data_IF_354001558780
#
_entry.id   IF_354001558780
#
_cell.length_a   1.000
_cell.length_b   1.000
_cell.length_c   1.000
_cell.angle_alpha   90.00
_cell.angle_beta   90.00
_cell.angle_gamma   90.00
#
_symmetry.space_group_name_H-M   'P 1'
#
loop_
_entity.id
_entity.type
_entity.pdbx_description
1 polymer ?
#
# COMPACT_ATOMS: atom_id res chain seq x y z
N UNK A 1 5.93 -8.96 4.81
CA UNK A 1 5.27 -9.82 5.99
C UNK A 1 4.04 -9.71 6.15
N UNK A 2 3.03 -10.17 6.32
CA UNK A 2 2.01 -10.71 7.03
C UNK A 2 1.54 -10.27 8.29
N UNK A 3 0.67 -9.26 9.08
CA UNK A 3 0.69 -9.03 10.51
C UNK A 3 2.30 -8.93 11.04
N UNK A 4 3.34 -8.70 10.86
CA UNK A 4 4.21 -8.12 11.65
C UNK A 4 5.01 -9.28 11.29
N UNK A 5 5.40 -10.23 10.43
CA UNK A 5 5.65 -11.12 10.63
C UNK A 5 5.60 -12.40 11.60
N UNK A 6 6.42 -13.59 11.62
CA UNK A 6 6.61 -14.51 12.50
C UNK A 6 5.86 -13.84 14.00
N UNK A 7 5.76 -13.02 14.53
CA UNK A 7 5.04 -12.82 15.81
C UNK A 7 6.45 -13.37 16.84
N UNK A 8 7.80 -13.59 16.61
CA UNK A 8 8.54 -14.62 17.74
C UNK A 8 9.38 -13.14 17.48
N UNK A 9 10.57 -12.80 18.58
CA UNK A 9 11.36 -12.35 18.59
C UNK A 9 12.83 -13.14 18.57
N UNK A 10 13.79 -13.01 17.76
CA UNK A 10 15.14 -14.03 17.80
C UNK A 10 15.66 -13.53 19.38
N UNK A 11 15.85 -14.62 20.35
CA UNK A 11 16.48 -14.15 21.46
C UNK A 11 17.99 -13.38 21.32
N UNK A 12 18.01 -12.51 21.79
CA UNK A 12 19.57 -11.67 22.15
C UNK A 12 19.41 -10.59 20.68
N UNK A 13 18.85 -10.66 19.81
CA UNK A 13 19.18 -10.24 18.61
C UNK A 13 18.09 -8.84 17.89
N UNK A 14 16.99 -9.01 18.88
CA UNK A 14 15.69 -8.16 18.77
C UNK A 14 15.16 -7.82 17.17
N UNK A 15 15.51 -9.22 16.35
CA UNK A 15 15.11 -9.44 15.09
C UNK A 15 13.78 -9.98 15.21
N UNK A 16 12.47 -10.09 14.71
CA UNK A 16 11.44 -10.10 14.49
C UNK A 16 11.46 -10.82 12.89
N UNK A 17 11.79 -12.20 12.65
CA UNK A 17 11.98 -12.83 11.55
C UNK A 17 10.48 -12.52 10.48
N UNK A 18 10.83 -12.35 9.26
CA UNK A 18 9.74 -12.79 8.35
C UNK A 18 9.02 -14.52 8.42
N UNK A 19 7.68 -14.34 7.76
CA UNK A 19 6.53 -15.19 7.78
C UNK A 19 6.15 -15.55 6.15
N UNK A 20 7.02 -15.05 5.41
CA UNK A 20 6.83 -14.91 4.00
C UNK A 20 6.50 -16.51 2.83
N UNK A 21 6.94 -17.44 4.34
CA UNK A 21 7.06 -18.85 3.79
C UNK A 21 5.01 -19.20 3.46
N UNK A 22 3.93 -18.34 3.89
CA UNK A 22 2.67 -18.75 4.08
C UNK A 22 2.11 -18.30 2.80
N UNK A 23 2.57 -17.89 1.98
CA UNK A 23 3.08 -17.48 0.71
C UNK A 23 2.86 -18.58 -0.22
N UNK A 24 3.83 -19.23 -0.17
CA UNK A 24 3.75 -21.04 -0.99
C UNK A 24 2.45 -21.47 -1.05
N UNK A 25 2.24 -22.18 -1.89
CA UNK A 25 0.99 -23.20 -1.54
C UNK A 25 1.68 -24.40 -1.15
N UNK A 26 1.03 -25.05 -0.17
CA UNK A 26 1.26 -26.12 0.63
C UNK A 26 1.37 -27.52 -0.13
N UNK A 27 0.44 -27.28 -1.32
CA UNK A 27 0.04 -28.48 -2.08
C UNK A 27 1.18 -28.87 -2.95
N UNK A 28 1.84 -30.24 -3.22
CA UNK A 28 2.98 -30.39 -4.29
C UNK A 28 2.46 -30.26 -5.37
N UNK A 29 3.00 -29.81 -6.45
CA UNK A 29 2.44 -29.88 -8.02
C UNK A 29 2.24 -28.71 -8.58
N UNK A 30 1.94 -27.38 -8.03
CA UNK A 30 1.59 -26.52 -8.21
C UNK A 30 2.82 -25.53 -8.81
N UNK A 31 2.37 -24.30 -9.72
CA UNK A 31 3.41 -23.72 -9.61
C UNK A 31 3.97 -22.91 -8.49
N UNK A 32 3.67 -22.23 -7.48
CA UNK A 32 3.82 -21.75 -6.11
C UNK A 32 3.73 -22.96 -5.00
N UNK A 33 3.92 -24.06 -5.24
CA UNK A 33 4.69 -25.57 -4.21
C UNK A 33 6.01 -25.02 -3.75
N UNK A 34 5.74 -25.14 -2.26
CA UNK A 34 7.52 -25.24 -1.66
C UNK A 34 7.96 -26.06 -2.21
N UNK A 35 9.28 -25.84 -2.53
CA UNK A 35 10.46 -26.51 -3.46
C UNK A 35 11.38 -26.14 -2.78
N UNK A 36 12.58 -26.65 -2.50
CA UNK A 36 13.95 -26.47 -2.30
C UNK A 36 14.82 -24.85 -3.27
N UNK A 37 15.18 -23.75 -2.89
CA UNK A 37 15.91 -23.33 -4.05
C UNK A 37 14.78 -22.14 -4.43
N UNK A 38 13.35 -22.39 -4.53
CA UNK A 38 12.40 -21.81 -5.01
C UNK A 38 11.79 -20.04 -4.29
N UNK A 39 11.80 -19.35 -5.03
CA UNK A 39 11.70 -17.81 -4.92
C UNK A 39 10.03 -17.93 -4.46
N UNK A 40 9.51 -17.48 -3.37
CA UNK A 40 8.34 -16.66 -2.96
C UNK A 40 8.03 -15.78 -4.00
N UNK A 41 6.94 -15.61 -4.10
CA UNK A 41 5.81 -14.65 -5.34
C UNK A 41 5.59 -13.03 -4.03
N UNK A 42 5.60 -12.00 -4.37
CA UNK A 42 5.26 -11.12 -3.64
C UNK A 42 4.52 -10.18 -4.66
N UNK A 43 3.66 -9.74 -3.69
CA UNK A 43 2.61 -8.57 -4.34
C UNK A 43 2.79 -6.92 -4.25
N UNK A 44 4.52 -6.93 -3.36
CA UNK A 44 4.76 -5.87 -2.93
C UNK A 44 5.06 -4.86 -4.43
N UNK A 45 4.37 -3.91 -4.59
CA UNK A 45 4.29 -3.40 -5.58
C UNK A 45 4.63 -1.44 -5.29
N UNK A 46 6.03 -0.94 -4.30
CA UNK A 46 6.47 0.44 -4.33
C UNK A 46 6.59 1.02 -5.78
N UNK A 47 6.09 2.15 -5.98
CA UNK A 47 5.75 2.70 -7.29
C UNK A 47 6.95 4.15 -7.15
N UNK A 48 7.65 4.40 -8.65
CA UNK A 48 8.10 5.84 -8.56
C UNK A 48 7.47 5.68 -10.16
N UNK A 49 6.29 6.80 -10.33
CA UNK A 49 6.58 7.62 -11.89
C UNK A 49 7.16 8.70 -12.00
N UNK A 50 7.77 8.64 -12.94
CA UNK A 50 8.81 10.23 -13.65
C UNK A 50 8.29 10.42 -14.95
N UNK A 51 8.82 12.05 -14.95
CA UNK A 51 8.45 12.92 -15.86
C UNK A 51 9.79 13.02 -16.79
N UNK A 52 10.48 13.07 -17.55
CA UNK A 52 11.83 13.55 -18.46
C UNK A 52 12.51 12.92 -17.73
N UNK A 53 12.48 11.64 -16.73
CA UNK A 53 13.81 10.92 -16.23
C UNK A 53 13.65 11.52 -14.66
N UNK A 54 12.83 12.89 -14.15
CA UNK A 54 12.84 12.84 -12.46
C UNK A 54 11.52 12.67 -11.81
N UNK A 55 11.69 12.42 -10.61
CA UNK A 55 10.27 11.96 -10.03
C UNK A 55 8.90 12.78 -9.95
N UNK A 56 7.71 12.62 -10.54
CA UNK A 56 6.93 13.24 -9.89
C UNK A 56 5.90 12.87 -8.84
N UNK A 57 6.05 11.08 -8.77
CA UNK A 57 5.21 10.82 -7.63
C UNK A 57 5.90 9.80 -6.82
N UNK A 58 5.71 9.41 -5.86
CA UNK A 58 6.11 8.02 -5.42
C UNK A 58 4.87 7.41 -4.30
N UNK A 59 4.65 6.51 -4.53
CA UNK A 59 3.78 5.76 -3.67
C UNK A 59 4.14 4.17 -2.98
N UNK A 60 2.55 3.57 -2.16
CA UNK A 60 3.23 2.72 -1.75
C UNK A 60 2.53 2.41 -0.30
N UNK A 61 1.77 0.87 -0.19
CA UNK A 61 0.93 0.82 0.68
C UNK A 61 1.23 -0.83 1.31
N UNK A 62 0.59 -1.58 2.17
CA UNK A 62 0.41 -3.06 2.63
C UNK A 62 -1.06 -3.19 2.06
N UNK A 63 -1.30 -4.42 2.20
CA UNK A 63 -2.46 -5.54 1.82
C UNK A 63 -2.56 -6.40 1.30
N UNK A 64 -1.65 -7.10 0.77
CA UNK A 64 -1.52 -8.50 0.42
C UNK A 64 -1.28 -8.29 -1.15
N UNK A 65 -2.34 -9.45 -1.54
CA UNK A 65 -2.72 -9.78 -2.97
C UNK A 65 -3.33 -7.88 -3.80
N UNK A 66 -3.73 -7.22 -2.54
CA UNK A 66 -4.44 -6.24 -2.87
C UNK A 66 -3.72 -4.85 -3.13
N UNK A 67 -2.58 -4.66 -3.00
CA UNK A 67 -1.60 -3.94 -3.03
C UNK A 67 -1.41 -3.45 -4.72
N UNK A 68 -1.15 -4.09 -5.85
CA UNK A 68 -1.08 -3.77 -7.02
C UNK A 68 -1.99 -2.98 -7.52
N UNK A 69 -3.48 -3.71 -6.87
CA UNK A 69 -4.68 -3.19 -7.99
C UNK A 69 -4.44 -1.58 -7.05
N UNK A 70 -4.49 -1.86 -5.77
CA UNK A 70 -4.84 -0.15 -4.99
C UNK A 70 -3.85 0.76 -5.82
N UNK A 71 -2.34 0.80 -5.92
CA UNK A 71 -1.50 0.98 -6.53
C UNK A 71 -1.77 1.69 -8.18
N UNK A 72 -2.48 0.87 -8.63
CA UNK A 72 -2.74 0.95 -10.38
C UNK A 72 -4.09 2.26 -9.84
N UNK A 73 -4.98 1.83 -9.53
CA UNK A 73 -6.06 2.94 -9.13
C UNK A 73 -5.79 4.42 -9.14
N UNK A 74 -5.02 4.18 -7.68
CA UNK A 74 -4.30 5.83 -7.26
C UNK A 74 -3.64 6.33 -8.47
N UNK A 75 -2.96 5.29 -9.38
CA UNK A 75 -1.70 6.48 -10.76
C UNK A 75 -3.57 6.54 -11.43
N UNK A 76 -3.86 5.94 -11.99
CA UNK A 76 -5.28 6.30 -12.92
C UNK A 76 -5.34 7.81 -12.07
N UNK A 77 -6.51 7.24 -11.02
CA UNK A 77 -6.94 8.16 -10.38
C UNK A 77 -5.75 9.94 -10.67
N UNK A 78 -4.52 9.40 -10.08
CA UNK A 78 -3.48 11.13 -10.19
C UNK A 78 -3.59 11.08 -11.67
N UNK A 79 -3.12 10.21 -12.41
CA UNK A 79 -2.31 10.69 -13.85
C UNK A 79 -4.29 11.17 -14.75
N UNK A 80 -4.67 10.15 -14.57
CA UNK A 80 -6.40 10.54 -15.53
C UNK A 80 -7.04 11.04 -15.48
N UNK A 81 -7.73 11.32 -13.94
CA UNK A 81 -8.29 11.71 -13.33
C UNK A 81 -8.28 13.44 -12.80
N UNK A 82 -6.72 13.87 -12.75
CA UNK A 82 -6.40 14.86 -12.14
C UNK A 82 -6.23 14.97 -10.48
N UNK A 83 -6.32 13.86 -9.87
CA UNK A 83 -6.84 14.09 -8.55
C UNK A 83 -5.65 14.78 -7.46
N UNK A 84 -6.11 15.39 -6.56
CA UNK A 84 -4.55 15.75 -5.75
C UNK A 84 -4.13 14.66 -4.97
N UNK A 85 -3.23 14.64 -4.44
CA UNK A 85 -2.41 14.06 -3.62
C UNK A 85 -3.49 13.25 -2.67
N UNK A 86 -3.92 14.22 -1.73
CA UNK A 86 -4.81 13.33 -0.98
C UNK A 86 -6.40 13.11 -1.24
N UNK A 87 -6.61 13.62 -2.51
CA UNK A 87 -7.94 12.25 -2.96
C UNK A 87 -7.46 10.87 -3.75
N UNK A 88 -6.42 11.27 -4.15
CA UNK A 88 -5.51 10.01 -5.06
C UNK A 88 -5.66 9.06 -3.85
N UNK A 89 -5.08 8.94 -2.50
CA UNK A 89 -4.56 8.20 -1.49
C UNK A 89 -6.04 7.58 -0.76
N UNK A 90 -6.93 8.67 -0.58
CA UNK A 90 -8.35 8.55 0.27
C UNK A 90 -9.20 7.92 -0.93
N UNK A 91 -9.40 8.11 -2.08
CA UNK A 91 -9.98 7.18 -3.16
C UNK A 91 -10.66 6.08 -2.62
N UNK A 92 -12.39 5.57 -2.63
CA UNK A 92 -12.57 4.61 -2.97
C UNK A 92 -11.77 3.26 -3.76
N UNK A 93 -11.76 2.03 -2.92
CA UNK A 93 -11.15 1.40 -3.90
C UNK A 93 -11.86 0.10 -4.02
N UNK A 94 -11.83 -0.44 -5.47
CA UNK A 94 -12.09 -2.03 -5.55
C UNK A 94 -11.62 -3.23 -6.07
N UNK A 95 -11.45 -4.46 -5.59
CA UNK A 95 -10.76 -5.53 -5.94
C UNK A 95 -11.88 -6.56 -6.06
N UNK A 96 -10.78 -8.01 -6.88
CA UNK A 96 -11.24 -9.02 -7.40
C UNK A 96 -10.18 -10.12 -7.87
N UNK A 97 -10.49 -11.12 -7.45
CA UNK A 97 -9.78 -12.15 -7.73
C UNK A 97 -10.08 -13.40 -8.92
N UNK A 98 -11.30 -12.76 -9.62
CA UNK A 98 -12.06 -13.92 -10.56
C UNK A 98 -13.41 -14.07 -10.11
N UNK A 99 -13.77 -14.06 -8.51
CA UNK A 99 -14.95 -13.92 -7.95
C UNK A 99 -15.88 -13.03 -7.67
N UNK A 100 -16.16 -12.34 -6.82
CA UNK A 100 -16.75 -11.85 -6.05
C UNK A 100 -16.11 -10.39 -6.83
N UNK A 101 -16.55 -8.90 -6.77
CA UNK A 101 -15.98 -8.04 -6.98
C UNK A 101 -16.21 -7.65 -5.06
N UNK A 102 -15.36 -6.82 -4.60
CA UNK A 102 -14.98 -6.08 -3.66
C UNK A 102 -15.22 -4.87 -3.76
N UNK A 103 -16.35 -3.93 -3.44
CA UNK A 103 -15.75 -2.23 -3.20
C UNK A 103 -15.77 -1.72 -2.10
N UNK A 104 -15.14 -0.51 -1.81
CA UNK A 104 -15.61 0.05 -0.29
C UNK A 104 -16.76 0.38 0.03
N UNK A 105 -16.74 0.62 0.98
CA UNK A 105 -17.98 1.07 1.60
C UNK A 105 -18.71 2.91 1.56
N UNK A 106 -17.22 3.10 0.69
CA UNK A 106 -17.69 4.92 0.31
C UNK A 106 -18.01 4.84 -0.82
N UNK A 107 -18.16 3.85 -1.91
CA UNK A 107 -18.67 3.57 -3.38
C UNK A 107 -20.14 4.18 -3.20
N UNK A 108 -20.64 5.14 -4.21
CA UNK A 108 -22.21 5.44 -4.16
C UNK A 108 -22.87 3.69 -4.54
N UNK A 109 -23.76 3.71 -4.18
CA UNK A 109 -25.14 2.71 -4.08
C UNK A 109 -25.16 2.34 -5.84
N UNK A 110 -25.24 3.33 -6.77
CA UNK A 110 -25.19 3.46 -8.11
C UNK A 110 -24.45 2.45 -8.93
N UNK A 111 -23.15 2.45 -8.05
CA UNK A 111 -21.78 2.05 -8.72
C UNK A 111 -21.99 0.33 -8.42
N UNK A 112 -22.32 -0.19 -7.46
CA UNK A 112 -23.07 -1.56 -6.50
C UNK A 112 -24.45 -1.92 -7.89
N UNK A 113 -25.08 -1.40 -7.92
CA UNK A 113 -26.28 -1.62 -9.05
C UNK A 113 -25.66 -1.52 -10.06
N UNK A 114 -24.82 -0.87 -10.78
CA UNK A 114 -24.34 -0.85 -12.51
C UNK A 114 -23.31 -2.06 -12.21
N UNK A 115 -22.51 -2.64 -11.56
CA UNK A 115 -21.82 -3.60 -11.17
C UNK A 115 -22.73 -5.22 -11.60
N UNK A 116 -23.87 -5.24 -10.80
CA UNK A 116 -24.89 -5.97 -10.54
C UNK A 116 -25.30 -6.15 -11.67
N UNK A 117 -25.81 -5.49 -11.99
CA UNK A 117 -26.16 -5.33 -13.43
C UNK A 117 -25.63 -5.49 -15.03
N UNK A 118 -23.97 -5.61 -14.49
CA UNK A 118 -23.04 -6.22 -15.91
C UNK A 118 -22.99 -7.46 -15.45
N UNK A 119 -23.71 -8.44 -14.20
CA UNK A 119 -23.51 -9.50 -13.68
C UNK A 119 -22.78 -9.90 -12.47
N UNK A 120 -22.20 -9.24 -12.13
CA UNK A 120 -20.99 -8.81 -10.97
C UNK A 120 -21.69 -9.32 -9.58
N UNK A 121 -21.03 -10.50 -8.99
CA UNK A 121 -21.17 -10.20 -7.55
C UNK A 121 -20.50 -9.20 -6.82
N UNK A 122 -21.55 -8.35 -6.51
CA UNK A 122 -20.60 -7.68 -5.80
C UNK A 122 -20.63 -7.34 -4.26
N UNK A 123 -19.88 -7.16 -3.71
CA UNK A 123 -19.53 -7.43 -1.81
C UNK A 123 -18.58 -5.82 -1.03
N UNK A 124 -19.85 -5.46 -0.94
CA UNK A 124 -18.83 -4.01 -0.06
C UNK A 124 -18.41 -5.08 1.40
N UNK A 125 -17.12 -3.58 1.70
CA UNK A 125 -16.04 -4.31 2.91
C UNK A 125 -15.88 -2.59 3.28
N UNK A 126 -15.41 -2.92 4.22
CA UNK A 126 -14.87 -1.66 4.92
C UNK A 126 -13.89 -0.71 4.13
N UNK A 127 -13.06 -1.69 3.70
CA UNK A 127 -11.58 -1.45 2.83
C UNK A 127 -10.74 -2.46 2.17
N UNK A 128 -10.14 -1.96 0.90
CA UNK A 128 -9.27 -2.72 0.17
C UNK A 128 -8.13 -2.19 0.25
N UNK A 129 -7.17 -4.07 0.52
CA UNK A 129 -5.88 -2.51 1.14
C UNK A 129 -5.93 -2.49 2.31
N UNK A 130 -4.44 -1.65 2.31
CA UNK A 130 -4.36 -0.90 3.85
C UNK A 130 -3.85 0.30 3.46
N UNK A 131 -3.15 1.25 4.56
CA UNK A 131 -2.98 2.21 4.52
C UNK A 131 -1.78 3.31 3.10
N UNK A 132 -2.43 3.94 2.50
CA UNK A 132 -1.53 4.19 1.46
C UNK A 132 -0.72 5.23 1.84
N UNK A 133 0.78 5.84 1.74
CA UNK A 133 1.44 6.69 1.61
C UNK A 133 2.03 7.25 0.32
N UNK A 134 1.77 8.54 -0.04
CA UNK A 134 2.43 8.99 -1.26
C UNK A 134 3.13 10.20 -1.16
N UNK A 135 4.09 10.95 -2.12
CA UNK A 135 4.61 11.23 -1.94
C UNK A 135 4.71 12.44 -3.40
N UNK A 136 4.39 13.19 -3.48
CA UNK A 136 4.56 14.02 -4.59
C UNK A 136 5.54 15.13 -4.95
N UNK A 137 6.26 15.56 -6.36
CA UNK A 137 7.36 16.37 -6.09
C UNK A 137 7.47 17.20 -7.24
N UNK A 138 7.50 18.31 -6.98
CA UNK A 138 7.25 19.77 -8.17
C UNK A 138 8.38 20.00 -8.36
N UNK A 139 8.30 20.75 -9.53
CA UNK A 139 9.26 21.21 -10.18
C UNK A 139 10.02 21.87 -9.35
N UNK A 140 10.32 22.71 -8.82
CA UNK A 140 10.37 23.57 -7.80
C UNK A 140 11.14 22.84 -6.54
N UNK A 141 10.94 21.39 -6.35
CA UNK A 141 11.58 20.82 -5.58
C UNK A 141 11.09 20.78 -3.91
N UNK A 142 9.97 21.17 -4.17
CA UNK A 142 8.31 21.32 -3.26
C UNK A 142 8.24 19.70 -3.33
N UNK A 143 8.09 19.14 -2.11
CA UNK A 143 7.45 17.85 -1.41
C UNK A 143 6.00 17.94 -0.91
N UNK A 144 5.28 17.21 -1.33
CA UNK A 144 3.65 17.14 -0.54
C UNK A 144 3.50 15.62 -0.46
N UNK A 145 3.34 15.71 0.92
CA UNK A 145 2.97 13.99 1.53
C UNK A 145 1.50 13.79 1.87
N UNK A 146 0.95 12.77 1.41
CA UNK A 146 -0.51 12.21 1.92
C UNK A 146 -0.42 10.85 2.48
N UNK A 147 -0.91 10.55 3.08
CA UNK A 147 -1.35 9.30 4.14
C UNK A 147 -3.17 9.15 3.75
N UNK A 148 -3.36 8.03 4.12
CA UNK A 148 -5.12 7.97 3.60
C UNK A 148 -5.87 7.19 4.75
N UNK A 149 -6.56 7.63 5.19
CA UNK A 149 -7.52 7.14 6.59
C UNK A 149 -7.12 5.64 7.11
N UNK A 150 -7.60 4.46 6.02
CA UNK A 150 -7.26 3.23 6.11
C UNK A 150 -6.15 2.42 7.06
N UNK A 151 -5.40 3.30 7.82
CA UNK A 151 -4.42 3.34 8.62
C UNK A 151 -3.72 4.56 9.76
N UNK A 152 -4.99 4.95 9.60
CA UNK A 152 -4.50 6.67 9.90
C UNK A 152 -3.09 7.35 10.15
N UNK A 153 -2.44 7.19 9.26
CA UNK A 153 -0.99 7.65 8.64
C UNK A 153 -1.22 9.14 8.76
N UNK A 154 -0.19 9.61 9.16
CA UNK A 154 0.11 11.20 9.04
C UNK A 154 1.55 11.56 8.48
N UNK A 155 1.42 12.42 6.86
CA UNK A 155 2.55 12.51 6.52
C UNK A 155 3.66 13.91 7.36
N UNK A 156 4.83 14.10 7.43
CA UNK A 156 5.32 14.68 8.30
C UNK A 156 6.77 14.82 7.34
N UNK A 157 6.79 16.38 6.93
CA UNK A 157 8.09 17.19 6.32
C UNK A 157 8.97 17.61 7.11
N UNK A 158 10.29 17.29 6.66
CA UNK A 158 11.28 18.23 7.59
C UNK A 158 12.25 18.67 6.05
N UNK A 159 12.71 20.20 6.66
CA UNK A 159 13.03 21.03 5.54
C UNK A 159 14.49 20.56 5.50
N UNK A 160 15.38 20.38 4.41
CA UNK A 160 16.38 20.39 4.46
C UNK A 160 17.01 18.93 4.13
N UNK A 161 16.71 17.73 3.99
CA UNK A 161 16.67 16.55 4.09
C UNK A 161 17.43 15.94 5.12
N UNK A 162 17.87 16.68 6.09
CA UNK A 162 18.57 16.33 6.89
C UNK A 162 18.24 16.69 8.48
N UNK A 163 17.96 15.42 9.40
CA UNK A 163 17.74 15.83 10.52
C UNK A 163 18.61 16.94 11.46
N UNK A 164 17.56 18.06 11.85
CA UNK A 164 18.70 18.27 12.63
C UNK A 164 19.70 18.13 13.85
N UNK A 165 20.85 18.20 14.14
CA UNK A 165 21.26 17.62 15.15
C UNK A 165 20.96 17.65 15.89
N UNK A 166 20.72 16.57 17.19
CA UNK A 166 20.32 16.24 18.17
C UNK A 166 18.45 16.34 18.29
N UNK A 167 17.96 16.11 17.03
CA UNK A 167 16.69 15.83 16.10
C UNK A 167 16.06 14.15 16.58
N UNK A 168 15.33 14.18 17.35
CA UNK A 168 14.64 12.36 17.32
C UNK A 168 13.21 12.55 17.27
N UNK A 169 12.86 11.14 16.42
CA UNK A 169 11.93 10.81 16.16
C UNK A 169 10.88 10.56 17.31
N UNK A 170 11.42 10.29 18.45
CA UNK A 170 10.68 10.33 20.14
C UNK A 170 11.08 11.21 20.95
N UNK A 171 9.89 12.17 21.06
CA UNK A 171 10.25 13.41 22.00
C UNK A 171 11.30 12.95 23.48
N UNK A 172 10.26 11.96 24.04
CA UNK A 172 10.56 10.96 25.73
C UNK A 172 11.87 10.28 25.48
N UNK A 173 12.73 10.18 24.53
CA UNK A 173 14.15 9.34 24.23
C UNK A 173 15.46 10.83 24.39
N UNK A 174 14.94 11.46 24.74
CA UNK A 174 16.07 13.27 25.02
C UNK A 174 16.18 12.41 26.32
N UNK A 175 17.67 12.43 26.67
CA UNK A 175 18.02 12.05 28.06
C UNK A 175 18.53 11.19 29.03
N UNK A 176 19.16 9.95 26.97
CA UNK A 176 19.74 8.68 27.61
C UNK A 176 20.91 8.34 26.71
#
# INVERSE_FOLDING_TARGET
NSTFGARIMIPGTGIVPNNYMFVFDPHPGNALSIAPGKRVTTSMSPVMALRDGRPILALGLPGGLRIFGSAMQALVNKIDHGMSLQEMVEAPRIWTQGHGVEIEDDFPSEVETALGGMGHDVLRVPHVGGGMNAIEFAADGTMTGASCWRADGTPIGLSGGYAREGSRFWPDQVGR
#
